data_IF_857888868274
#
_entry.id   IF_857888868274
#
_cell.length_a   1.000
_cell.length_b   1.000
_cell.length_c   1.000
_cell.angle_alpha   90.00
_cell.angle_beta   90.00
_cell.angle_gamma   90.00
#
_symmetry.space_group_name_H-M   'P 1'
#
loop_
_entity.id
_entity.type
_entity.pdbx_description
1 polymer ?
#
# COMPACT_ATOMS: atom_id res chain seq x y z
N UNK A 1 20.65 14.56 4.34
CA UNK A 1 19.26 14.93 3.33
C UNK A 1 19.67 14.35 2.09
N UNK A 2 18.49 13.54 1.55
CA UNK A 2 18.50 13.33 0.52
C UNK A 2 17.87 14.13 -0.59
N UNK A 3 18.85 14.30 -1.60
CA UNK A 3 17.94 15.34 -2.47
C UNK A 3 16.98 14.90 -3.37
N UNK A 4 15.79 15.32 -3.00
CA UNK A 4 14.45 14.81 -3.61
C UNK A 4 15.15 15.08 -5.25
N UNK A 5 14.43 14.52 -6.34
CA UNK A 5 15.18 14.36 -8.33
C UNK A 5 14.10 15.31 -8.58
N UNK A 6 14.73 15.51 -9.67
CA UNK A 6 12.99 16.69 -10.31
C UNK A 6 12.35 15.57 -10.63
N UNK A 7 12.92 14.33 -11.20
CA UNK A 7 11.81 13.07 -11.79
C UNK A 7 10.44 12.81 -10.71
N UNK A 8 11.06 13.04 -9.44
CA UNK A 8 10.35 12.43 -8.06
C UNK A 8 9.18 13.60 -8.02
N UNK A 9 9.47 15.04 -7.91
CA UNK A 9 8.42 16.05 -8.35
C UNK A 9 7.83 16.54 -9.46
N UNK A 10 8.15 15.74 -10.36
CA UNK A 10 7.08 15.76 -11.49
C UNK A 10 6.41 14.44 -11.35
N UNK A 11 6.55 13.80 -10.85
CA UNK A 11 5.97 12.28 -10.45
C UNK A 11 4.38 12.68 -9.82
N UNK A 12 5.06 13.13 -8.95
CA UNK A 12 3.80 13.95 -7.67
C UNK A 12 3.14 14.57 -8.29
N UNK A 13 3.43 15.59 -8.83
CA UNK A 13 2.94 16.90 -9.89
C UNK A 13 1.61 15.64 -10.47
N UNK A 14 2.41 15.01 -11.47
CA UNK A 14 1.61 14.76 -12.30
C UNK A 14 0.62 13.45 -12.08
N UNK A 15 0.43 13.15 -10.65
CA UNK A 15 -0.67 12.01 -10.14
C UNK A 15 -1.48 13.07 -9.22
N UNK A 16 -0.79 14.22 -8.62
CA UNK A 16 -2.03 15.51 -7.51
C UNK A 16 -2.77 16.32 -9.24
N UNK A 17 -2.27 16.70 -10.30
CA UNK A 17 -2.92 17.12 -11.20
C UNK A 17 -3.92 16.48 -11.90
N UNK A 18 -3.40 15.04 -12.19
CA UNK A 18 -4.45 14.16 -12.47
C UNK A 18 -5.92 13.80 -11.35
N UNK A 19 -5.54 13.95 -10.35
CA UNK A 19 -6.35 14.18 -9.14
C UNK A 19 -7.54 15.19 -9.31
N UNK A 20 -7.24 16.40 -9.10
CA UNK A 20 -7.77 17.69 -9.32
C UNK A 20 -8.46 17.71 -10.59
N UNK A 21 -7.80 17.34 -11.64
CA UNK A 21 -8.83 17.41 -12.97
C UNK A 21 -10.08 16.37 -13.03
N UNK A 22 -9.97 15.09 -12.23
CA UNK A 22 -10.99 14.29 -12.58
C UNK A 22 -10.76 13.31 -11.15
N UNK A 23 -11.93 13.64 -10.47
CA UNK A 23 -12.12 13.03 -8.98
C UNK A 23 -12.51 11.51 -9.43
N UNK A 24 -12.25 10.80 -10.04
CA UNK A 24 -12.15 9.30 -10.21
C UNK A 24 -10.41 9.03 -10.02
N UNK A 25 -9.77 9.53 -10.48
CA UNK A 25 -8.37 8.88 -9.75
C UNK A 25 -8.08 9.59 -8.19
N UNK A 26 -8.96 10.47 -7.36
CA UNK A 26 -8.66 10.59 -5.82
C UNK A 26 -9.22 9.11 -5.64
N UNK A 27 -10.36 8.87 -6.01
CA UNK A 27 -11.11 7.76 -5.75
C UNK A 27 -10.39 6.62 -5.80
N UNK A 28 -9.76 6.65 -7.16
CA UNK A 28 -9.16 5.10 -7.12
C UNK A 28 -7.84 5.38 -6.50
N UNK A 29 -6.98 6.26 -6.05
CA UNK A 29 -5.63 6.47 -5.07
C UNK A 29 -5.85 6.25 -3.59
N UNK A 30 -6.82 6.64 -3.25
CA UNK A 30 -6.99 6.77 -1.31
C UNK A 30 -6.83 5.49 -1.25
N UNK A 31 -7.18 4.82 -1.08
CA UNK A 31 -6.95 3.02 -0.78
C UNK A 31 -5.73 2.77 -0.75
N UNK A 32 -4.69 3.28 -1.87
CA UNK A 32 -3.46 2.67 -2.56
C UNK A 32 -2.49 3.32 -1.87
N UNK A 33 -2.32 4.90 -1.75
CA UNK A 33 -1.59 5.83 -1.53
C UNK A 33 -1.79 6.57 -0.02
N UNK A 34 -0.85 6.77 0.70
CA UNK A 34 -1.13 7.83 1.90
C UNK A 34 -0.05 8.92 1.77
N UNK A 35 -0.67 9.87 2.71
CA UNK A 35 0.06 11.29 2.36
C UNK A 35 1.87 11.14 2.79
N UNK A 36 2.10 10.19 3.54
CA UNK A 36 3.68 10.28 3.99
C UNK A 36 4.66 9.63 2.24
N UNK A 37 3.25 9.33 1.36
CA UNK A 37 4.46 8.70 0.46
C UNK A 37 4.79 10.02 -0.62
N UNK A 38 4.86 11.38 -0.07
CA UNK A 38 4.73 12.59 -0.97
C UNK A 38 6.07 13.11 -0.26
N UNK A 39 7.32 12.77 -0.65
CA UNK A 39 8.18 13.39 -0.17
C UNK A 39 8.17 14.52 -0.43
N UNK A 40 7.66 15.90 -0.90
CA UNK A 40 7.37 17.16 -0.93
C UNK A 40 6.45 17.34 -0.28
N UNK A 41 7.08 18.70 0.57
CA UNK A 41 5.69 18.93 1.52
C UNK A 41 4.74 19.54 1.04
N UNK A 42 4.62 20.44 0.58
CA UNK A 42 3.57 20.96 -0.35
C UNK A 42 3.05 20.28 -0.82
N UNK A 43 3.67 19.13 -1.83
CA UNK A 43 2.68 17.92 -2.61
C UNK A 43 1.75 16.97 -1.63
N UNK A 44 2.20 16.38 -0.37
CA UNK A 44 1.73 15.88 0.67
C UNK A 44 0.82 17.21 1.20
N UNK A 45 0.44 18.00 1.45
CA UNK A 45 -0.54 19.15 1.83
C UNK A 45 -1.85 19.30 0.60
N UNK A 46 -1.26 19.22 -0.46
CA UNK A 46 -2.25 19.23 -1.46
C UNK A 46 -3.18 17.74 -1.69
N UNK A 47 -2.73 16.61 -1.72
CA UNK A 47 -2.75 15.53 -1.11
C UNK A 47 -3.54 15.51 0.15
N UNK A 48 -2.89 15.65 0.96
CA UNK A 48 -4.46 15.87 2.35
C UNK A 48 -5.85 16.68 2.15
N UNK A 49 -5.80 18.56 1.15
CA UNK A 49 -7.02 18.69 1.38
C UNK A 49 -7.47 17.84 0.34
N UNK A 50 -7.23 17.39 -0.97
CA UNK A 50 -7.97 16.38 -1.76
C UNK A 50 -8.53 15.57 -0.55
N UNK A 51 -7.79 15.41 0.42
CA UNK A 51 -8.37 13.65 1.38
C UNK A 51 -9.70 14.43 2.34
N UNK A 52 -9.44 15.86 2.44
CA UNK A 52 -10.54 16.70 3.16
C UNK A 52 -11.75 16.49 2.84
N UNK A 53 -11.76 17.17 1.45
CA UNK A 53 -12.88 17.43 0.12
C UNK A 53 -13.49 16.06 -0.19
N UNK A 54 -12.94 15.20 -0.52
CA UNK A 54 -13.26 13.84 -0.32
C UNK A 54 -14.12 13.54 1.02
N UNK A 55 -13.64 13.24 2.24
CA UNK A 55 -14.55 13.17 3.34
C UNK A 55 -15.88 14.04 3.40
N UNK A 56 -15.72 15.33 2.89
CA UNK A 56 -16.78 16.12 3.25
C UNK A 56 -17.55 15.92 1.75
N UNK A 57 -17.37 15.39 0.80
CA UNK A 57 -18.04 14.88 -0.16
C UNK A 57 -18.45 15.82 -1.32
N UNK A 58 -17.19 16.81 -1.26
CA UNK A 58 -17.14 18.31 -2.12
C UNK A 58 -17.07 17.81 -3.70
N UNK A 59 -16.63 18.60 -4.28
CA UNK A 59 -16.49 17.81 -5.69
C UNK A 59 -15.28 18.36 -5.99
N UNK A 60 -14.32 17.60 -6.31
CA UNK A 60 -13.20 17.58 -6.45
C UNK A 60 -12.80 18.29 -7.99
N UNK A 61 -12.63 19.65 -7.99
CA UNK A 61 -11.90 20.33 -9.34
C UNK A 61 -11.22 21.45 -8.69
N UNK A 62 -10.08 22.09 -9.52
CA UNK A 62 -9.52 23.13 -8.84
C UNK A 62 -10.11 24.56 -8.51
N UNK A 63 -11.03 24.82 -8.86
CA UNK A 63 -12.10 26.13 -8.32
C UNK A 63 -12.69 25.81 -7.01
N UNK A 64 -12.98 25.13 -6.61
CA UNK A 64 -13.26 24.69 -5.41
C UNK A 64 -12.58 24.43 -4.54
N UNK A 65 -11.58 23.60 -4.94
CA UNK A 65 -10.12 23.25 -4.00
C UNK A 65 -9.26 24.59 -3.70
N UNK A 66 -9.07 25.59 -4.43
CA UNK A 66 -8.27 27.05 -4.51
C UNK A 66 -9.17 27.58 -3.43
N UNK A 67 -10.58 27.70 -3.55
CA UNK A 67 -11.42 28.70 -2.39
C UNK A 67 -11.74 27.74 -1.00
N UNK A 68 -11.52 26.52 -1.27
CA UNK A 68 -11.76 25.77 0.66
C UNK A 68 -10.55 25.82 0.64
N UNK A 69 -9.47 25.49 0.45
CA UNK A 69 -8.35 25.26 0.78
C UNK A 69 -7.26 27.06 0.51
N UNK A 70 -7.64 27.73 0.79
CA UNK A 70 -7.36 29.33 0.14
C UNK A 70 -6.14 29.56 1.12
N UNK A 71 -6.65 29.20 2.51
CA UNK A 71 -5.30 29.49 3.73
C UNK A 71 -3.82 29.00 3.35
N UNK A 72 -4.16 27.42 3.20
CA UNK A 72 -2.88 26.69 3.23
C UNK A 72 -2.65 26.85 2.13
N UNK A 73 -3.07 27.31 0.97
CA UNK A 73 -2.37 27.47 -0.52
C UNK A 73 -1.74 28.94 -0.67
N UNK A 74 -2.36 30.22 0.02
CA UNK A 74 -1.63 31.07 0.43
C UNK A 74 0.14 31.03 1.18
N UNK A 75 0.14 29.65 2.14
CA UNK A 75 1.00 29.40 2.87
C UNK A 75 2.13 28.98 1.70
N UNK A 76 1.38 28.26 0.32
CA UNK A 76 2.36 27.39 -0.23
C UNK A 76 2.90 27.23 -1.22
N UNK A 77 2.95 28.56 -1.91
CA UNK A 77 3.48 29.75 -2.97
C UNK A 77 2.49 29.81 -3.60
N UNK A 78 1.06 29.88 -3.16
CA UNK A 78 -0.03 30.58 -3.89
C UNK A 78 -0.35 30.16 -5.11
N UNK A 79 -1.63 30.51 -5.66
CA UNK A 79 -2.57 29.89 -6.96
C UNK A 79 -1.89 29.77 -7.85
N UNK A 80 -0.90 30.12 -8.22
CA UNK A 80 -0.25 29.95 -8.98
C UNK A 80 0.31 28.21 -9.54
N UNK A 81 0.62 28.12 -7.80
CA UNK A 81 1.59 26.65 -7.92
C UNK A 81 0.43 25.46 -8.12
N UNK A 82 -0.60 25.76 -7.45
CA UNK A 82 -1.47 24.53 -7.87
C UNK A 82 -2.22 24.52 -8.99
N UNK A 83 -2.21 25.72 -9.72
CA UNK A 83 -2.60 25.93 -11.36
C UNK A 83 -1.38 25.32 -11.92
N UNK A 84 -0.25 25.28 -11.87
CA UNK A 84 0.96 24.43 -12.56
C UNK A 84 0.63 23.10 -12.64
N UNK A 85 0.37 22.75 -10.61
CA UNK A 85 -0.20 21.19 -11.17
C UNK A 85 -1.18 20.71 -11.21
N UNK A 86 -1.91 21.46 -11.86
CA UNK A 86 -3.48 21.47 -12.42
C UNK A 86 -3.60 21.15 -14.09
N UNK A 87 -2.35 21.55 -14.58
CA UNK A 87 -1.75 21.41 -16.12
C UNK A 87 -1.08 20.64 -16.25
N UNK A 88 -0.45 19.72 -15.00
CA UNK A 88 0.62 18.34 -15.46
C UNK A 88 -0.79 17.49 -14.83
N UNK A 89 -0.99 16.49 -15.75
CA UNK A 89 -1.72 15.39 -15.91
C UNK A 89 -1.32 14.24 -16.31
N UNK A 90 -1.62 12.60 -16.32
CA UNK A 90 -1.13 11.81 -16.76
C UNK A 90 -2.47 11.25 -17.65
N UNK A 91 -2.67 10.34 -18.95
CA UNK A 91 -3.64 9.15 -18.90
C UNK A 91 -3.91 8.42 -18.08
N UNK A 92 -5.45 7.78 -18.18
CA UNK A 92 -5.87 6.97 -17.00
C UNK A 92 -4.89 5.20 -17.15
N UNK A 93 -3.92 5.17 -18.35
CA UNK A 93 -3.08 4.22 -18.20
C UNK A 93 -2.00 4.34 -17.75
N UNK A 94 -1.83 5.18 -17.64
CA UNK A 94 -0.44 5.93 -17.43
C UNK A 94 -0.26 5.94 -15.51
N UNK A 95 -1.74 6.61 -15.11
CA UNK A 95 -1.91 6.43 -13.88
C UNK A 95 -2.05 6.02 -12.71
N UNK A 96 -2.55 4.34 -12.58
CA UNK A 96 -1.76 3.89 -12.16
C UNK A 96 -0.32 3.29 -12.18
N UNK A 97 0.50 2.79 -13.12
CA UNK A 97 1.55 3.34 -13.21
C UNK A 97 2.43 4.02 -12.33
N UNK A 98 2.01 5.62 -12.51
CA UNK A 98 2.76 6.38 -11.84
C UNK A 98 2.21 5.84 -10.02
N UNK A 99 1.15 5.34 -9.80
CA UNK A 99 1.09 5.50 -8.50
C UNK A 99 1.87 4.39 -7.64
N UNK A 100 1.99 3.35 -8.64
CA UNK A 100 3.35 2.05 -8.17
C UNK A 100 4.37 2.53 -8.39
N UNK A 101 4.78 3.26 -9.37
CA UNK A 101 6.01 3.97 -9.01
C UNK A 101 6.45 5.07 -7.77
N UNK A 102 5.68 5.50 -7.42
CA UNK A 102 5.17 6.26 -6.48
C UNK A 102 5.41 5.79 -4.83
N UNK A 103 4.90 4.46 -4.54
CA UNK A 103 5.08 3.77 -3.69
C UNK A 103 6.73 3.13 -4.08
N UNK A 104 6.46 2.66 -5.00
CA UNK A 104 8.22 1.92 -4.98
C UNK A 104 9.49 3.22 -4.51
N UNK A 105 9.40 4.26 -5.08
CA UNK A 105 10.16 5.19 -4.65
C UNK A 105 10.23 5.63 -3.47
N UNK A 106 8.97 5.75 -2.29
CA UNK A 106 8.57 5.50 -1.14
C UNK A 106 9.27 4.76 -0.45
N UNK A 107 9.18 3.41 -0.73
CA UNK A 107 10.21 2.30 -0.41
C UNK A 107 11.27 2.53 -0.51
N UNK A 108 11.83 2.91 -1.34
CA UNK A 108 13.02 2.70 -1.62
C UNK A 108 13.56 4.39 -0.62
N UNK A 109 12.49 4.94 -0.48
CA UNK A 109 13.35 6.00 0.30
C UNK A 109 13.25 5.97 1.58
N UNK A 110 12.62 5.07 1.98
CA UNK A 110 12.21 4.26 3.80
C UNK A 110 13.76 3.51 3.87
N UNK A 111 13.97 2.54 3.07
CA UNK A 111 15.70 2.19 3.19
C UNK A 111 16.62 3.04 3.05
N UNK A 112 16.55 4.13 2.38
CA UNK A 112 17.79 4.99 2.34
C UNK A 112 17.89 5.64 3.89
N UNK A 113 16.87 6.19 4.08
CA UNK A 113 16.52 6.77 5.49
C UNK A 113 17.25 5.87 6.71
N UNK A 114 16.87 4.95 6.70
CA UNK A 114 16.77 3.62 7.39
C UNK A 114 18.63 3.83 7.32
N UNK A 115 19.07 3.51 5.99
CA UNK A 115 20.88 3.55 5.91
C UNK A 115 21.32 4.53 6.50
N UNK A 116 20.65 4.92 5.78
CA UNK A 116 21.49 6.99 6.62
C UNK A 116 21.28 6.97 8.57
N UNK A 117 20.68 6.24 8.86
CA UNK A 117 20.52 6.24 10.37
C UNK A 117 21.29 5.31 11.05
N UNK A 118 21.49 4.40 10.26
CA UNK A 118 22.78 3.12 10.73
C UNK A 118 24.36 4.15 10.62
N UNK A 119 24.92 3.91 12.13
CA UNK A 119 26.22 4.06 12.01
C UNK A 119 27.25 2.94 12.75
N UNK A 120 28.29 3.35 12.59
CA UNK A 120 29.02 2.12 13.40
C UNK A 120 29.36 1.88 14.72
N UNK A 121 28.40 3.00 15.45
CA UNK A 121 28.78 2.77 17.18
C UNK A 121 27.21 2.74 17.73
N UNK A 122 26.06 1.83 16.76
CA UNK A 122 24.78 1.41 17.09
C UNK A 122 24.76 -0.32 17.74
N UNK A 123 24.33 -0.65 17.89
CA UNK A 123 24.38 -1.80 18.68
C UNK A 123 23.47 -3.28 17.17
N UNK A 124 23.58 -4.16 17.30
CA UNK A 124 23.47 -5.37 16.12
C UNK A 124 21.56 -5.41 16.78
N UNK A 125 21.21 -4.96 17.92
CA UNK A 125 19.69 -5.05 18.46
C UNK A 125 18.99 -4.32 18.22
N UNK A 126 19.98 -2.88 17.92
CA UNK A 126 19.01 -1.32 17.70
C UNK A 126 19.25 -1.78 15.75
N UNK A 127 19.96 -2.14 15.29
CA UNK A 127 19.63 -2.34 13.73
C UNK A 127 18.54 -2.89 13.41
N UNK A 128 18.74 -4.07 14.31
CA UNK A 128 17.58 -5.08 14.00
C UNK A 128 16.07 -4.81 14.33
N UNK A 129 16.14 -3.67 15.20
CA UNK A 129 14.89 -2.87 15.80
C UNK A 129 14.52 -1.58 14.63
N UNK A 130 15.49 -1.20 13.77
CA UNK A 130 15.30 -0.10 12.87
C UNK A 130 14.73 -0.98 11.42
N UNK A 131 15.32 -1.97 11.29
CA UNK A 131 14.99 -3.09 9.84
C UNK A 131 13.62 -3.72 10.51
N UNK A 132 13.25 -3.80 11.02
CA UNK A 132 11.83 -4.39 11.65
C UNK A 132 10.51 -2.99 11.89
N UNK A 133 10.77 -1.95 12.09
CA UNK A 133 10.65 -0.82 12.07
C UNK A 133 10.20 -0.38 10.56
N UNK A 134 10.92 -0.34 9.73
CA UNK A 134 10.82 -0.46 8.30
C UNK A 134 10.16 -1.23 7.58
N UNK A 135 10.53 -2.41 7.79
CA UNK A 135 9.90 -3.75 7.19
C UNK A 135 8.06 -3.58 7.42
N UNK A 136 7.75 -3.32 8.82
CA UNK A 136 6.10 -2.68 8.87
C UNK A 136 5.67 -1.70 7.98
N UNK A 137 6.50 -0.79 8.07
CA UNK A 137 6.04 0.56 7.36
C UNK A 137 5.75 0.57 6.01
N UNK A 138 6.65 -0.69 4.95
CA UNK A 138 6.74 -1.15 3.62
C UNK A 138 5.53 -1.84 3.88
N UNK A 139 5.09 -2.89 4.88
CA UNK A 139 3.82 -3.89 4.41
C UNK A 139 2.94 -2.89 4.92
N UNK A 140 2.52 -2.08 5.29
CA UNK A 140 1.35 -1.18 5.22
C UNK A 140 1.10 -0.06 4.02
N UNK A 141 2.42 0.02 3.25
CA UNK A 141 2.22 0.77 1.76
C UNK A 141 2.23 -0.79 0.89
N UNK A 142 1.88 -1.57 1.05
CA UNK A 142 1.75 -2.68 -0.16
C UNK A 142 0.05 -2.47 -0.44
N UNK A 143 0.26 -1.91 -1.54
CA UNK A 143 -1.36 -2.17 -1.90
C UNK A 143 -1.80 -3.55 -1.93
N UNK A 144 -2.72 -3.68 -1.35
CA UNK A 144 -3.53 -4.94 -0.98
C UNK A 144 -3.79 -5.16 -2.92
N UNK A 145 -3.08 -6.33 -3.32
CA UNK A 145 -3.21 -7.00 -4.72
C UNK A 145 -4.81 -7.04 -4.82
N UNK A 146 -4.94 -6.60 -5.81
CA UNK A 146 -6.12 -6.97 -6.12
C UNK A 146 -6.47 -8.26 -6.27
N UNK A 147 -7.15 -8.95 -5.47
CA UNK A 147 -7.46 -10.36 -5.72
C UNK A 147 -7.98 -11.02 -7.05
N UNK A 148 -7.14 -11.13 -7.73
CA UNK A 148 -7.36 -11.88 -9.17
C UNK A 148 -7.96 -13.45 -8.19
N UNK A 149 -9.69 -13.22 -8.67
CA UNK A 149 -10.23 -14.28 -7.62
C UNK A 149 -10.13 -15.64 -8.95
N UNK A 150 -9.73 -15.03 -10.02
CA UNK A 150 -9.57 -16.17 -11.60
C UNK A 150 -8.23 -16.74 -10.73
N UNK A 151 -7.06 -16.37 -10.65
CA UNK A 151 -5.82 -16.37 -10.58
C UNK A 151 -5.61 -17.39 -9.32
N UNK A 152 -6.41 -17.28 -8.48
CA UNK A 152 -6.54 -18.11 -7.11
C UNK A 152 -7.74 -19.06 -7.33
N UNK A 153 -8.57 -18.81 -7.94
CA UNK A 153 -9.27 -20.57 -8.20
C UNK A 153 -8.63 -21.35 -9.03
N UNK A 154 -7.19 -20.62 -10.10
CA UNK A 154 -6.78 -21.27 -10.97
C UNK A 154 -5.62 -22.58 -10.08
N UNK A 155 -4.65 -21.52 -9.14
CA UNK A 155 -4.37 -21.97 -8.11
C UNK A 155 -4.38 -23.05 -7.38
N UNK A 156 -5.62 -22.38 -7.03
CA UNK A 156 -6.08 -23.75 -6.00
C UNK A 156 -6.55 -25.18 -7.03
N UNK A 157 -7.25 -24.85 -7.92
CA UNK A 157 -7.85 -25.99 -8.61
C UNK A 157 -5.97 -26.77 -9.23
N UNK A 158 -5.08 -26.26 -9.51
CA UNK A 158 -3.90 -27.06 -9.90
C UNK A 158 -3.05 -27.75 -8.56
N UNK A 159 -3.48 -26.99 -7.19
CA UNK A 159 -3.12 -27.72 -5.95
C UNK A 159 -4.01 -28.51 -5.77
N UNK A 160 -5.26 -28.96 -5.80
CA UNK A 160 -6.18 -29.74 -5.84
C UNK A 160 -5.86 -30.68 -6.37
N UNK A 161 -5.71 -30.94 -7.71
CA UNK A 161 -4.84 -31.75 -8.73
C UNK A 161 -3.02 -32.26 -8.54
N UNK A 162 -2.57 -31.22 -8.00
CA UNK A 162 -1.17 -32.06 -7.56
C UNK A 162 -0.90 -33.08 -7.01
N UNK A 163 -0.63 -34.25 -7.72
CA UNK A 163 -0.21 -35.73 -7.00
C UNK A 163 0.72 -35.52 -5.91
N UNK A 164 1.43 -34.16 -6.03
CA UNK A 164 2.70 -33.89 -4.95
C UNK A 164 2.67 -33.30 -3.99
N UNK A 165 1.36 -32.83 -4.36
CA UNK A 165 1.01 -31.64 -2.59
C UNK A 165 0.75 -33.07 -1.46
N UNK A 166 2.06 -32.28 -0.35
CA UNK A 166 1.41 -32.40 1.12
C UNK A 166 0.79 -33.20 1.25
N UNK A 167 0.48 -34.55 1.37
CA UNK A 167 -0.89 -35.23 2.13
C UNK A 167 -0.86 -34.89 3.62
N UNK A 168 -0.12 -34.09 4.15
CA UNK A 168 -0.71 -34.28 5.71
C UNK A 168 0.05 -35.54 6.06
N UNK A 169 -0.09 -35.37 7.93
CA UNK A 169 0.41 -36.83 8.69
C UNK A 169 -1.04 -37.52 9.19
N UNK A 170 -1.05 -38.72 8.66
CA UNK A 170 -1.65 -39.61 9.00
C UNK A 170 -1.84 -39.84 10.37
N UNK A 171 -3.26 -39.68 10.95
CA UNK A 171 -4.22 -40.39 12.53
C UNK A 171 -3.31 -41.71 12.78
N UNK A 172 -3.11 -42.39 11.57
CA UNK A 172 -2.54 -43.76 11.92
C UNK A 172 -3.88 -44.70 12.35
N UNK A 173 -4.98 -44.28 11.89
CA UNK A 173 -6.77 -44.79 12.37
C UNK A 173 -7.17 -44.65 10.86
N UNK A 174 -7.38 -46.19 10.16
CA UNK A 174 -7.61 -46.11 8.79
C UNK A 174 -8.95 -45.30 8.77
N UNK A 175 -9.92 -45.89 9.35
CA UNK A 175 -11.49 -44.88 8.78
C UNK A 175 -11.30 -43.57 9.30
N UNK A 176 -10.50 -42.72 10.29
CA UNK A 176 -10.21 -41.21 10.86
C UNK A 176 -9.71 -40.72 9.43
N UNK A 177 -8.78 -41.18 8.49
CA UNK A 177 -7.57 -40.91 8.03
C UNK A 177 -8.54 -40.93 6.12
N UNK A 178 -9.95 -41.79 6.50
CA UNK A 178 -10.36 -41.90 5.09
C UNK A 178 -11.90 -40.88 5.46
N UNK A 179 -12.11 -40.74 6.00
CA UNK A 179 -13.57 -39.69 6.49
C UNK A 179 -12.65 -38.21 6.55
N UNK A 180 -11.92 -37.60 7.15
CA UNK A 180 -10.89 -36.53 7.72
C UNK A 180 -10.32 -36.03 6.56
N UNK A 181 -9.28 -37.19 6.13
CA UNK A 181 -8.44 -36.72 5.24
C UNK A 181 -7.29 -36.92 6.66
N UNK A 182 -5.70 -36.73 5.88
CA UNK A 182 -4.72 -36.33 7.10
C UNK A 182 -4.91 -35.18 7.48
N UNK A 183 -4.18 -35.20 8.76
CA UNK A 183 -3.93 -33.66 9.31
C UNK A 183 -3.01 -32.75 8.40
N UNK A 184 -3.67 -31.38 7.92
CA UNK A 184 -2.77 -30.87 6.84
C UNK A 184 -2.42 -29.52 7.75
N UNK A 185 -0.78 -29.18 7.48
CA UNK A 185 -0.32 -27.75 8.65
C UNK A 185 -1.48 -26.79 8.45
N UNK A 186 -1.25 -26.10 9.43
CA UNK A 186 -2.36 -24.99 9.64
C UNK A 186 -4.14 -25.27 10.08
N UNK A 187 -4.04 -26.31 10.23
CA UNK A 187 -5.05 -26.57 10.72
C UNK A 187 -5.52 -27.00 12.13
N UNK A 188 -6.30 -26.17 12.90
CA UNK A 188 -6.30 -26.51 14.05
C UNK A 188 -7.60 -27.92 14.18
N UNK A 189 -6.83 -29.09 14.82
CA UNK A 189 -7.87 -30.34 15.07
C UNK A 189 -7.70 -30.45 16.68
N UNK A 190 -9.55 -29.90 17.06
CA UNK A 190 -9.87 -30.40 18.04
C UNK A 190 -10.44 -32.17 18.75
N UNK A 191 -10.52 -32.86 19.36
CA UNK A 191 -11.15 -33.91 19.59
C UNK A 191 -11.86 -33.70 21.13
N UNK A 192 -12.87 -34.32 20.93
CA UNK A 192 -14.05 -33.93 22.36
C UNK A 192 -14.33 -35.26 22.05
N UNK A 193 -14.05 -35.54 23.87
CA UNK A 193 -14.89 -36.79 24.10
C UNK A 193 -15.44 -36.87 25.77
N UNK A 194 -16.23 -37.44 26.09
CA UNK A 194 -17.45 -37.74 27.28
C UNK A 194 -16.05 -37.66 28.13
N UNK A 195 -15.91 -37.44 29.64
CA UNK A 195 -14.92 -37.51 30.75
C UNK A 195 -15.43 -39.02 30.98
N UNK A 196 -14.17 -39.98 31.12
CA UNK A 196 -14.24 -41.33 31.23
C UNK A 196 -14.22 -42.37 30.22
N UNK A 197 -13.95 -41.52 28.98
CA UNK A 197 -13.65 -42.46 27.61
C UNK A 197 -11.91 -42.35 27.56
N UNK A 198 -11.43 -42.92 27.99
CA UNK A 198 -10.27 -42.45 27.31
C UNK A 198 -9.40 -42.96 26.74
#
# INVERSE_FOLDING_TARGET
>A
MLMLSNNQIQLEQEILGSMLKDSSFAINAIDKIKPEMFLYSKHMRIYLGILEMIEEKLEIDLITFLEYHKKVINEMDGVNYVSEIFTCNASDLAFNTKLLLLISNYKKHLYLEMMEKVNCDMDLEEIENELENVKVKIHKCSVKKEIDIDAQYDEYINWLYDENRDKGIRSGLVYLDKYLGNFQKGRLITVFARSGVG
#
